data_IF_502746975400
#
_entry.id   IF_502746975400
#
_cell.length_a   1.000
_cell.length_b   1.000
_cell.length_c   1.000
_cell.angle_alpha   90.00
_cell.angle_beta   90.00
_cell.angle_gamma   90.00
#
_symmetry.space_group_name_H-M   'P 1'
#
loop_
_entity.id
_entity.type
_entity.pdbx_description
1 polymer ?
#
# COMPACT_ATOMS: atom_id res chain seq x y z
N UNK A 1 11.15 54.33 10.97
CA UNK A 1 12.28 54.81 12.10
C UNK A 1 13.14 56.02 11.26
N UNK A 2 13.85 55.84 10.51
CA UNK A 2 14.27 57.16 9.22
C UNK A 2 13.26 58.28 9.13
N UNK A 3 12.19 58.17 8.96
CA UNK A 3 11.46 59.44 8.68
C UNK A 3 11.26 60.42 10.08
N UNK A 4 11.29 59.87 11.06
CA UNK A 4 10.63 60.61 12.63
C UNK A 4 12.36 60.89 13.01
N UNK A 5 13.42 60.45 12.73
CA UNK A 5 14.71 61.03 13.31
C UNK A 5 14.48 62.41 12.28
N UNK A 6 14.55 62.38 10.85
CA UNK A 6 14.57 63.61 10.32
C UNK A 6 13.61 65.01 10.42
N UNK A 7 12.44 64.93 10.71
CA UNK A 7 11.73 65.17 11.89
C UNK A 7 12.64 66.26 12.94
N UNK A 8 12.87 65.27 13.78
CA UNK A 8 13.58 65.67 15.18
C UNK A 8 14.84 66.38 14.42
N UNK A 9 15.64 66.09 13.80
CA UNK A 9 17.03 66.60 13.68
C UNK A 9 16.51 67.96 12.51
N UNK A 10 15.27 67.87 12.16
CA UNK A 10 14.67 69.63 11.46
C UNK A 10 14.49 69.80 12.22
N UNK A 11 13.63 70.00 13.09
CA UNK A 11 13.10 70.56 14.30
C UNK A 11 14.10 70.99 15.48
N UNK A 12 15.24 70.22 15.62
CA UNK A 12 16.75 70.55 16.65
C UNK A 12 17.37 71.80 15.43
N UNK A 13 17.49 71.73 14.15
CA UNK A 13 18.30 72.19 13.50
C UNK A 13 17.42 73.70 13.15
N UNK A 14 16.02 73.98 13.44
CA UNK A 14 15.43 74.93 13.24
C UNK A 14 15.12 75.66 14.68
N UNK A 15 15.86 75.23 16.06
CA UNK A 15 15.58 75.34 17.44
C UNK A 15 16.94 75.99 17.08
N UNK A 16 18.14 75.61 17.08
CA UNK A 16 19.51 76.04 16.93
C UNK A 16 19.18 77.42 16.51
N UNK A 17 18.99 77.09 14.90
CA UNK A 17 18.83 78.37 13.87
C UNK A 17 17.90 79.67 14.84
N UNK A 18 17.37 79.58 15.20
CA UNK A 18 16.40 80.59 15.87
C UNK A 18 16.58 81.17 17.31
N UNK A 19 17.83 80.06 18.13
CA UNK A 19 18.63 80.21 19.11
C UNK A 19 19.51 81.17 18.58
N UNK A 20 20.83 81.08 17.40
CA UNK A 20 21.31 82.03 17.61
C UNK A 20 21.02 83.31 16.16
N UNK A 21 19.42 83.26 15.69
CA UNK A 21 19.17 84.87 15.43
C UNK A 21 18.73 85.51 16.78
N UNK A 22 18.04 84.81 17.73
CA UNK A 22 18.08 85.11 18.87
C UNK A 22 18.88 85.90 19.84
N UNK A 23 20.20 85.86 19.46
CA UNK A 23 21.17 85.89 20.86
C UNK A 23 21.51 87.52 20.33
N UNK A 24 20.56 88.09 19.36
CA UNK A 24 20.69 89.64 19.20
C UNK A 24 19.82 90.62 19.65
N UNK A 25 18.95 90.01 20.97
CA UNK A 25 17.98 90.66 21.53
C UNK A 25 16.79 90.31 21.86
N UNK A 26 16.35 89.97 23.30
CA UNK A 26 15.13 89.56 24.12
C UNK A 26 13.93 89.16 23.28
N UNK A 27 13.98 87.88 22.80
CA UNK A 27 12.69 87.70 21.89
C UNK A 27 11.91 86.62 22.65
N UNK A 28 10.55 87.29 22.81
CA UNK A 28 9.40 86.43 23.40
C UNK A 28 8.14 86.14 22.52
N UNK A 29 7.83 85.30 22.68
CA UNK A 29 6.40 84.76 22.33
C UNK A 29 5.36 85.18 22.88
N UNK A 30 4.90 85.93 21.92
CA UNK A 30 3.34 86.14 22.58
C UNK A 30 2.52 85.39 22.10
N UNK A 31 0.94 84.53 22.65
CA UNK A 31 0.36 84.07 22.10
C UNK A 31 -0.88 85.09 22.35
N UNK A 32 -1.72 85.12 21.54
CA UNK A 32 -2.93 86.05 21.83
C UNK A 32 -4.24 85.63 21.36
N UNK A 33 -5.08 84.91 22.60
CA UNK A 33 -6.28 84.48 21.98
C UNK A 33 -7.45 84.90 22.43
N UNK A 34 -8.31 85.78 21.91
CA UNK A 34 -9.39 86.09 22.09
C UNK A 34 -9.38 87.23 23.54
N UNK A 35 -8.15 87.58 24.24
CA UNK A 35 -8.24 88.70 24.83
C UNK A 35 -7.43 88.69 25.84
N UNK A 36 -6.78 87.24 25.38
CA UNK A 36 -5.75 86.89 26.71
C UNK A 36 -4.11 86.38 25.95
N UNK A 37 -3.42 87.29 26.53
CA UNK A 37 -2.25 87.47 26.22
C UNK A 37 -1.15 86.86 26.59
N UNK A 38 -0.65 86.13 26.91
CA UNK A 38 0.50 84.64 27.06
C UNK A 38 1.57 85.43 26.53
N UNK A 39 2.66 86.33 27.59
CA UNK A 39 3.83 86.27 26.90
C UNK A 39 4.67 85.67 27.56
N UNK A 40 5.48 84.49 26.90
CA UNK A 40 6.85 83.60 27.19
C UNK A 40 7.86 83.85 26.61
N UNK A 41 9.05 83.45 27.23
CA UNK A 41 10.22 83.55 26.48
C UNK A 41 10.68 82.69 25.56
N UNK A 42 10.85 82.86 24.70
CA UNK A 42 10.98 82.19 23.31
C UNK A 42 11.55 80.52 23.81
N UNK A 43 12.52 80.83 24.69
CA UNK A 43 13.40 79.39 25.55
C UNK A 43 12.27 77.88 25.93
N UNK A 44 10.92 78.77 27.16
CA UNK A 44 10.13 78.41 27.39
C UNK A 44 9.22 78.04 26.06
N UNK A 45 8.53 78.66 25.23
CA UNK A 45 7.95 78.36 24.01
C UNK A 45 8.66 76.91 23.39
N UNK A 46 10.08 76.56 23.25
CA UNK A 46 10.44 75.80 22.58
C UNK A 46 10.65 74.56 23.56
N UNK A 47 10.91 74.85 24.90
CA UNK A 47 10.46 73.61 25.59
C UNK A 47 9.32 72.48 25.82
N UNK A 48 8.45 73.89 25.74
CA UNK A 48 7.22 73.21 25.92
C UNK A 48 6.23 72.69 24.11
N UNK A 49 7.17 73.03 23.00
CA UNK A 49 7.18 72.04 21.85
C UNK A 49 7.58 71.06 22.37
N UNK A 50 8.94 71.10 22.58
CA UNK A 50 9.74 69.46 22.87
C UNK A 50 8.48 68.55 23.66
N UNK A 51 8.04 69.57 24.64
CA UNK A 51 7.59 68.32 25.59
C UNK A 51 6.38 67.84 25.14
N UNK A 52 5.18 68.43 24.36
CA UNK A 52 4.48 68.04 23.04
C UNK A 52 4.37 67.13 21.95
N UNK A 53 5.66 67.34 21.73
CA UNK A 53 6.64 66.26 20.59
C UNK A 53 6.30 64.87 20.99
N UNK A 54 7.33 64.87 22.52
CA UNK A 54 7.93 63.25 23.39
C UNK A 54 6.08 63.00 23.66
N UNK A 55 5.11 63.78 24.17
CA UNK A 55 4.27 63.19 24.14
C UNK A 55 3.12 62.68 23.60
N UNK A 56 3.58 63.04 22.05
CA UNK A 56 2.38 63.32 20.95
C UNK A 56 3.24 61.56 20.88
N UNK A 57 5.13 61.56 20.80
CA UNK A 57 5.46 60.43 20.36
C UNK A 57 5.06 59.47 21.50
N UNK A 58 5.24 59.12 22.55
CA UNK A 58 4.70 58.22 23.97
C UNK A 58 3.23 57.53 23.25
N UNK A 59 2.41 58.65 23.14
CA UNK A 59 0.76 58.31 22.57
C UNK A 59 0.67 57.62 21.48
N UNK A 60 1.29 58.10 20.67
CA UNK A 60 1.97 57.03 19.54
C UNK A 60 2.04 55.55 18.87
N UNK A 61 3.39 55.49 20.01
CA UNK A 61 3.86 54.59 20.49
C UNK A 61 3.02 53.03 21.43
N UNK A 62 2.41 54.29 22.35
CA UNK A 62 1.68 53.75 22.68
C UNK A 62 0.36 53.00 21.90
N UNK A 63 -0.08 53.56 21.63
CA UNK A 63 -1.32 53.15 20.33
C UNK A 63 -0.73 52.45 19.23
N UNK A 64 0.66 52.31 18.70
CA UNK A 64 1.00 51.42 18.05
C UNK A 64 1.59 49.86 18.55
N UNK A 65 2.01 49.96 19.71
CA UNK A 65 1.54 48.98 20.91
C UNK A 65 0.88 47.92 20.86
N UNK A 66 -0.36 48.61 21.15
CA UNK A 66 -1.55 48.12 21.63
C UNK A 66 -2.18 47.14 20.32
N UNK A 67 -1.51 48.08 18.74
CA UNK A 67 -2.53 47.58 17.51
C UNK A 67 -1.63 46.63 17.16
N UNK A 68 0.09 46.60 17.32
CA UNK A 68 1.36 45.86 16.84
C UNK A 68 0.91 43.85 17.61
N UNK A 69 0.42 44.14 18.47
CA UNK A 69 0.24 42.83 19.89
C UNK A 69 -0.78 42.27 19.15
N UNK A 70 -1.66 42.44 18.79
CA UNK A 70 -2.98 41.95 18.15
C UNK A 70 -2.20 40.79 16.94
N UNK A 71 -1.28 41.46 15.86
CA UNK A 71 -0.93 39.93 14.76
C UNK A 71 0.31 39.38 15.64
N UNK A 72 1.44 39.57 16.38
CA UNK A 72 2.01 38.91 16.89
C UNK A 72 1.52 37.72 17.68
N UNK A 73 0.50 38.03 18.63
CA UNK A 73 -0.34 37.18 19.35
C UNK A 73 -1.46 35.90 18.83
N UNK A 74 -1.69 36.61 17.60
CA UNK A 74 -2.43 35.71 16.85
C UNK A 74 -1.43 34.79 16.15
N UNK A 75 -0.66 34.99 15.80
CA UNK A 75 0.59 34.37 14.87
C UNK A 75 1.31 33.08 16.31
N UNK A 76 1.67 34.40 17.33
CA UNK A 76 1.92 33.02 18.34
C UNK A 76 0.75 31.99 18.94
N UNK A 77 -0.25 32.51 18.99
CA UNK A 77 -1.64 31.48 19.41
C UNK A 77 -1.13 30.61 18.23
N UNK A 78 -1.51 30.83 17.13
CA UNK A 78 -2.02 29.66 16.39
C UNK A 78 -0.27 28.79 16.30
N UNK A 79 0.77 29.36 16.37
CA UNK A 79 1.73 28.57 16.66
C UNK A 79 2.04 27.68 17.88
N UNK A 80 1.31 27.97 18.59
CA UNK A 80 1.06 27.06 20.10
C UNK A 80 0.20 25.97 19.58
N UNK A 81 -1.25 26.63 19.37
CA UNK A 81 -2.14 25.39 18.83
C UNK A 81 -1.52 24.66 17.73
N UNK A 82 -0.86 24.84 16.96
CA UNK A 82 -0.12 24.04 16.28
C UNK A 82 0.83 22.89 16.63
N UNK A 83 1.99 23.37 17.97
CA UNK A 83 2.26 22.57 18.48
C UNK A 83 1.82 21.77 19.53
N UNK A 84 0.98 22.09 20.12
CA UNK A 84 0.05 20.87 20.65
C UNK A 84 -0.54 20.12 19.95
N UNK A 85 -1.42 20.52 18.60
CA UNK A 85 -1.54 19.22 17.53
C UNK A 85 -0.78 18.68 17.64
N UNK A 86 0.21 18.83 17.03
CA UNK A 86 1.54 17.53 16.95
C UNK A 86 1.77 16.90 18.47
N UNK A 87 1.74 17.50 19.19
CA UNK A 87 2.05 16.77 20.32
C UNK A 87 0.92 15.81 20.64
N UNK A 88 -0.47 15.90 20.71
CA UNK A 88 -1.26 14.95 20.88
C UNK A 88 -1.77 14.27 19.55
N UNK A 89 -0.79 14.62 18.72
CA UNK A 89 -0.59 13.50 17.16
C UNK A 89 0.34 12.57 17.95
N UNK A 90 1.42 12.65 18.79
CA UNK A 90 2.54 12.28 18.62
C UNK A 90 1.82 11.07 19.85
N UNK A 91 1.00 11.48 21.28
CA UNK A 91 0.55 10.86 21.91
C UNK A 91 -0.31 9.93 21.25
N UNK A 92 -1.67 10.24 20.66
CA UNK A 92 -2.44 9.36 19.80
C UNK A 92 -1.52 8.16 19.10
N UNK A 93 -0.69 8.43 18.23
CA UNK A 93 0.19 7.77 17.69
C UNK A 93 0.98 6.64 18.86
N UNK A 94 1.80 7.20 19.95
CA UNK A 94 2.27 6.24 20.65
C UNK A 94 1.41 5.42 21.69
N UNK A 95 0.06 5.48 21.95
CA UNK A 95 -1.02 5.03 22.47
C UNK A 95 -1.22 3.68 21.44
N UNK A 96 -1.50 4.36 20.31
CA UNK A 96 -2.23 3.28 19.02
C UNK A 96 -1.20 2.36 18.63
N UNK A 97 -0.06 2.55 19.05
CA UNK A 97 1.13 1.21 19.09
C UNK A 97 1.19 0.76 20.36
N UNK A 98 0.74 1.21 21.17
CA UNK A 98 0.45 0.46 22.89
C UNK A 98 -0.53 -0.41 22.70
N UNK A 99 -1.33 -0.22 21.48
CA UNK A 99 -2.75 -0.90 21.89
C UNK A 99 -3.96 -0.08 22.66
N UNK A 100 -3.51 1.06 23.33
CA UNK A 100 -4.29 1.54 23.77
C UNK A 100 -5.86 2.38 23.05
N UNK A 101 -6.59 1.31 21.94
CA UNK A 101 -7.72 2.18 21.19
C UNK A 101 -8.11 2.82 21.40
N UNK A 102 -9.07 3.31 22.78
CA UNK A 102 -9.91 4.05 22.98
C UNK A 102 -8.75 5.63 23.25
N UNK A 103 -7.84 5.74 23.76
CA UNK A 103 -7.53 6.88 23.60
C UNK A 103 -6.75 7.42 22.76
N UNK A 104 -6.35 6.34 22.30
CA UNK A 104 -5.65 6.76 20.19
C UNK A 104 -6.95 7.22 19.41
N UNK A 105 -7.31 6.81 19.43
CA UNK A 105 -9.13 7.46 18.55
C UNK A 105 -9.60 8.64 19.40
N UNK A 106 -9.84 8.87 20.21
CA UNK A 106 -9.84 9.93 20.88
C UNK A 106 -9.22 10.98 20.67
N UNK A 107 -7.71 11.29 20.76
CA UNK A 107 -6.48 11.50 20.61
C UNK A 107 -6.75 12.03 19.69
N UNK A 108 -6.44 11.25 18.41
CA UNK A 108 -6.25 11.27 16.96
C UNK A 108 -7.30 12.44 16.34
N UNK A 109 -8.63 11.85 16.54
CA UNK A 109 -10.10 12.55 16.17
C UNK A 109 -9.77 14.15 16.91
N UNK A 110 -9.59 14.03 17.89
CA UNK A 110 -9.15 15.30 18.79
C UNK A 110 -7.84 16.51 18.07
N UNK A 111 -7.27 16.00 17.22
CA UNK A 111 -6.16 16.29 17.12
C UNK A 111 -5.96 16.51 15.74
N UNK A 112 -7.12 16.02 15.02
CA UNK A 112 -7.11 16.58 13.43
C UNK A 112 -7.95 17.56 12.94
N UNK A 113 -8.57 18.03 13.85
CA UNK A 113 -9.60 19.59 14.23
C UNK A 113 -8.74 21.02 14.11
N UNK A 114 -7.12 20.63 14.22
CA UNK A 114 -6.01 21.73 14.71
C UNK A 114 -4.77 21.33 14.17
N UNK A 115 -4.68 19.92 12.81
CA UNK A 115 -3.29 19.90 12.84
C UNK A 115 -3.47 20.24 11.47
N UNK A 116 -2.00 20.61 10.78
CA UNK A 116 -1.80 20.23 9.77
C UNK A 116 -1.42 19.57 8.97
N UNK A 117 -2.30 17.86 9.34
CA UNK A 117 -1.91 16.81 8.83
C UNK A 117 -3.03 16.13 9.41
N UNK A 118 -4.39 16.55 8.98
CA UNK A 118 -5.62 16.12 9.45
C UNK A 118 -5.57 14.39 9.07
N UNK A 119 -5.23 14.44 7.59
CA UNK A 119 -5.70 12.58 6.64
C UNK A 119 -4.70 11.71 7.75
N UNK A 120 -3.55 11.84 8.19
CA UNK A 120 -2.70 10.98 9.23
C UNK A 120 -3.70 10.39 10.34
N UNK A 121 -4.16 11.43 10.77
CA UNK A 121 -4.95 11.51 12.45
C UNK A 121 -6.16 10.76 11.99
N UNK A 122 -7.21 10.98 11.14
CA UNK A 122 -8.29 10.20 10.97
C UNK A 122 -8.01 8.76 10.49
N UNK A 123 -6.93 8.49 9.48
CA UNK A 123 -6.87 7.32 9.45
C UNK A 123 -6.36 5.89 10.34
N UNK A 124 -5.63 6.89 11.14
CA UNK A 124 -5.36 6.32 12.40
C UNK A 124 -6.18 5.59 13.56
N UNK A 125 -7.11 6.88 13.68
CA UNK A 125 -8.46 7.16 14.68
C UNK A 125 -9.52 5.94 13.88
N UNK A 126 -9.77 5.75 12.93
CA UNK A 126 -10.15 4.75 11.70
C UNK A 126 -9.94 3.14 12.38
N UNK A 127 -8.44 3.36 11.96
CA UNK A 127 -7.75 1.93 12.16
C UNK A 127 -7.85 1.43 13.97
N UNK A 128 -7.61 2.93 14.91
CA UNK A 128 -8.02 2.47 16.46
C UNK A 128 -9.34 1.90 16.14
N UNK A 129 -10.75 2.43 15.80
CA UNK A 129 -12.29 1.94 16.26
C UNK A 129 -12.57 0.94 15.41
N UNK A 130 -12.09 0.21 14.39
CA UNK A 130 -11.95 -1.06 14.04
C UNK A 130 -11.20 -1.95 14.78
N UNK A 131 -9.68 -1.66 15.53
CA UNK A 131 -9.42 -2.42 16.76
C UNK A 131 -10.65 -2.46 17.80
N UNK A 132 -11.41 -1.75 18.17
CA UNK A 132 -12.59 -2.03 19.18
C UNK A 132 -13.90 -2.21 18.47
N UNK A 133 -14.26 -2.60 17.30
CA UNK A 133 -15.56 -3.53 16.79
C UNK A 133 -16.11 -2.16 16.22
N UNK A 134 -15.59 -0.49 16.74
CA UNK A 134 -16.79 0.04 15.89
C UNK A 134 -16.16 0.65 14.80
N UNK A 135 -17.32 0.14 13.36
CA UNK A 135 -17.64 -0.20 12.09
C UNK A 135 -17.90 1.23 11.88
N UNK A 136 -19.20 2.24 12.67
CA UNK A 136 -19.27 3.17 12.21
C UNK A 136 -19.01 4.12 12.44
N UNK A 137 -18.12 4.00 13.37
CA UNK A 137 -16.43 5.36 13.92
C UNK A 137 -15.93 4.84 12.61
N UNK A 138 -15.30 3.85 12.39
CA UNK A 138 -14.58 3.62 11.14
C UNK A 138 -15.10 4.57 9.58
N UNK A 139 -16.13 4.59 9.24
CA UNK A 139 -17.00 5.29 8.09
C UNK A 139 -16.89 6.62 8.34
N UNK A 140 -16.95 7.12 9.42
CA UNK A 140 -17.30 8.64 9.74
C UNK A 140 -15.55 9.00 9.72
N UNK A 141 -14.75 8.35 10.10
CA UNK A 141 -13.54 8.86 10.27
C UNK A 141 -12.84 8.75 8.93
N UNK A 142 -13.15 7.65 7.87
CA UNK A 142 -12.87 7.35 6.72
C UNK A 142 -13.48 9.25 5.95
N UNK A 143 -14.85 8.91 6.04
CA UNK A 143 -15.12 10.13 5.40
C UNK A 143 -14.62 11.58 5.87
N UNK A 144 -14.24 11.66 7.23
CA UNK A 144 -13.47 12.91 7.41
C UNK A 144 -12.04 12.87 6.64
N UNK A 145 -11.64 11.97 6.71
CA UNK A 145 -10.15 11.87 5.63
C UNK A 145 -10.15 12.26 4.44
N UNK A 146 -11.22 12.00 4.00
CA UNK A 146 -11.65 12.13 1.99
C UNK A 146 -11.64 13.93 2.34
N UNK A 147 -13.14 14.24 3.09
CA UNK A 147 -12.94 15.74 3.02
C UNK A 147 -11.97 16.69 3.50
N UNK A 148 -11.23 16.05 4.59
CA UNK A 148 -9.64 17.08 5.03
C UNK A 148 -8.80 17.35 4.21
N UNK A 149 -8.62 16.19 2.91
CA UNK A 149 -7.64 16.44 2.26
C UNK A 149 -7.82 16.07 0.85
N UNK A 150 -7.50 16.79 -0.27
CA UNK A 150 -7.91 16.30 -1.77
C UNK A 150 -6.62 15.08 -2.17
N UNK A 151 -7.15 14.27 -3.45
CA UNK A 151 -6.17 13.73 -3.22
C UNK A 151 -5.57 12.68 -2.75
N UNK A 152 -6.20 12.16 -1.88
CA UNK A 152 -5.41 11.02 -0.93
C UNK A 152 -6.85 10.04 -1.15
N UNK A 153 -7.24 9.58 -2.21
CA UNK A 153 -8.65 8.75 -2.03
C UNK A 153 -7.55 7.37 -2.56
N UNK A 154 -6.57 7.04 -2.94
CA UNK A 154 -6.02 5.93 -2.93
C UNK A 154 -4.99 5.39 -1.64
N UNK A 155 -4.79 6.43 -0.35
CA UNK A 155 -4.62 5.57 0.54
C UNK A 155 -5.55 5.51 2.00
N UNK A 156 -6.83 6.18 1.26
CA UNK A 156 -8.11 5.50 1.88
C UNK A 156 -8.56 4.81 1.72
N UNK A 157 -8.44 4.12 0.34
CA UNK A 157 -9.32 2.95 -0.13
C UNK A 157 -7.85 2.40 -0.13
N UNK A 158 -7.04 2.02 0.47
CA UNK A 158 -5.95 0.99 0.84
C UNK A 158 -6.23 0.75 2.40
N UNK A 159 -6.62 2.21 3.08
CA UNK A 159 -6.62 1.62 4.82
C UNK A 159 -7.93 0.93 4.83
N UNK A 160 -8.88 1.48 4.04
CA UNK A 160 -10.54 0.84 4.23
C UNK A 160 -10.51 -0.79 3.40
N UNK A 161 -9.43 -0.82 2.63
CA UNK A 161 -9.62 -2.36 2.02
C UNK A 161 -8.83 -3.16 3.34
N UNK A 162 -7.88 -2.56 3.70
CA UNK A 162 -6.83 -3.07 4.77
C UNK A 162 -8.03 -3.75 5.84
N UNK A 163 -8.36 -2.44 6.21
CA UNK A 163 -9.66 -3.03 7.85
C UNK A 163 -11.07 -4.15 7.37
N UNK A 164 -11.53 -3.72 5.91
CA UNK A 164 -12.21 -4.92 5.47
C UNK A 164 -11.35 -6.19 6.03
N UNK A 165 -10.06 -6.03 5.26
CA UNK A 165 -9.34 -7.48 5.14
C UNK A 165 -9.54 -7.82 6.71
N UNK A 166 -8.90 -7.10 7.42
CA UNK A 166 -9.00 -8.02 9.18
C UNK A 166 -9.90 -7.93 10.05
N UNK A 167 -11.30 -7.88 9.10
CA UNK A 167 -12.46 -7.77 9.69
C UNK A 167 -13.47 -9.06 9.25
N UNK A 168 -12.11 -10.03 7.44
CA UNK A 168 -12.54 -11.19 6.80
C UNK A 168 -13.67 -10.56 6.02
N UNK A 169 -14.27 -9.42 5.67
CA UNK A 169 -15.09 -8.50 4.82
C UNK A 169 -14.41 -8.75 3.33
N UNK A 170 -13.62 -9.85 3.22
CA UNK A 170 -13.21 -10.10 1.48
C UNK A 170 -14.17 -9.15 0.32
N UNK A 171 -15.12 -9.66 0.31
CA UNK A 171 -16.56 -9.05 -0.96
C UNK A 171 -16.14 -7.40 -0.76
N UNK A 172 -16.24 -7.09 0.26
CA UNK A 172 -16.11 -5.32 0.55
C UNK A 172 -14.78 -5.12 0.21
N UNK A 173 -14.01 -5.75 0.54
CA UNK A 173 -12.39 -5.32 0.46
C UNK A 173 -12.15 -5.45 -1.44
N UNK A 174 -12.56 -6.83 -2.10
CA UNK A 174 -12.75 -6.81 -3.44
C UNK A 174 -13.01 -5.20 -3.92
N UNK A 175 -14.32 -5.34 -3.82
CA UNK A 175 -15.25 -3.73 -4.50
C UNK A 175 -14.16 -2.50 -4.33
N UNK A 176 -13.76 -2.49 -2.95
CA UNK A 176 -12.30 -1.40 -2.93
C UNK A 176 -11.31 -1.04 -3.36
N UNK A 177 -10.60 -2.46 -3.44
CA UNK A 177 -9.32 -2.73 -4.13
C UNK A 177 -9.37 -2.26 -5.60
N UNK A 178 -10.61 -2.74 -6.38
CA UNK A 178 -10.78 -2.70 -7.94
C UNK A 178 -11.21 -1.34 -7.87
N UNK A 179 -11.90 -0.42 -7.10
CA UNK A 179 -12.01 1.22 -7.32
C UNK A 179 -10.76 1.81 -7.07
N UNK A 180 -9.96 1.42 -6.25
CA UNK A 180 -8.57 1.92 -6.25
C UNK A 180 -7.64 2.09 -7.30
N UNK A 181 -8.11 0.24 -7.66
CA UNK A 181 -6.76 0.04 -9.02
C UNK A 181 -7.40 0.87 -10.13
N UNK A 182 -8.77 1.44 -10.36
CA UNK A 182 -8.88 2.09 -11.60
C UNK A 182 -8.26 3.53 -11.60
N UNK A 183 -8.03 3.76 -10.55
CA UNK A 183 -6.82 5.14 -9.82
C UNK A 183 -5.47 4.66 -10.44
N UNK A 184 -5.01 3.73 -9.77
CA UNK A 184 -3.62 3.39 -9.94
C UNK A 184 -3.54 2.12 -10.12
N UNK A 185 -3.61 1.70 -11.66
CA UNK A 185 -3.73 0.40 -12.21
C UNK A 185 -2.51 -0.39 -11.77
N UNK A 186 -1.09 -0.02 -11.23
CA UNK A 186 0.18 -1.01 -11.01
C UNK A 186 0.62 -1.02 -9.62
N UNK A 187 -0.62 0.16 -8.57
CA UNK A 187 -0.05 0.21 -7.21
C UNK A 187 0.55 -1.35 -6.33
N UNK A 188 1.73 -1.89 -5.97
CA UNK A 188 2.01 -2.54 -5.88
C UNK A 188 1.51 -3.19 -4.73
N UNK A 189 1.20 -2.56 -3.92
CA UNK A 189 0.41 -3.07 -2.28
C UNK A 189 -1.47 -3.59 -2.69
N UNK A 190 -1.79 -2.45 -3.80
CA UNK A 190 -3.54 -3.57 -4.01
C UNK A 190 -3.41 -4.44 -5.38
N UNK A 191 -2.25 -4.83 -5.71
CA UNK A 191 -1.89 -6.14 -6.21
C UNK A 191 -1.79 -7.24 -5.41
N UNK A 192 -0.50 -6.59 -4.80
CA UNK A 192 -1.16 -7.79 -3.04
C UNK A 192 -1.99 -8.07 -2.61
N UNK A 193 -2.86 -6.92 -1.79
CA UNK A 193 -3.80 -7.32 -1.32
C UNK A 193 -5.13 -7.98 -2.29
N UNK A 194 -4.80 -7.34 -3.54
CA UNK A 194 -6.07 -8.04 -4.04
C UNK A 194 -5.53 -10.02 -4.49
N UNK A 195 -4.58 -9.89 -4.75
CA UNK A 195 -3.87 -11.82 -4.70
C UNK A 195 -4.60 -11.99 -3.24
N UNK A 196 -4.15 -11.42 -2.27
CA UNK A 196 -5.22 -12.04 -0.89
C UNK A 196 -6.51 -12.59 -1.01
N UNK A 197 -6.97 -11.24 -1.25
CA UNK A 197 -8.60 -11.07 -1.28
C UNK A 197 -9.15 -12.42 -2.36
N UNK A 198 -8.46 -11.99 -3.55
CA UNK A 198 -8.90 -13.50 -4.56
C UNK A 198 -8.44 -14.57 -3.84
N UNK A 199 -7.63 -14.97 -3.04
CA UNK A 199 -7.18 -16.16 -2.60
C UNK A 199 -8.50 -16.87 -1.20
N UNK A 200 -8.41 -16.31 -0.55
CA UNK A 200 -9.44 -16.22 0.32
C UNK A 200 -11.14 -16.00 -0.04
N UNK A 201 -11.34 -15.67 -1.44
CA UNK A 201 -12.70 -16.18 -2.12
C UNK A 201 -12.51 -16.81 -2.85
N UNK A 202 -11.68 -17.71 -2.91
CA UNK A 202 -11.56 -19.06 -3.68
C UNK A 202 -11.42 -18.71 -5.62
N UNK A 203 -11.20 -17.10 -5.72
CA UNK A 203 -11.17 -16.80 -7.13
C UNK A 203 -9.76 -16.90 -7.83
N UNK A 204 -9.94 -18.01 -8.20
CA UNK A 204 -8.41 -18.42 -8.60
C UNK A 204 -8.42 -18.60 -10.28
N UNK A 205 -9.57 -18.00 -10.51
CA UNK A 205 -9.25 -17.44 -12.18
C UNK A 205 -8.95 -16.23 -12.30
N UNK A 206 -9.29 -15.21 -11.55
CA UNK A 206 -8.74 -13.90 -11.15
C UNK A 206 -7.50 -13.78 -10.68
N UNK A 207 -7.20 -14.22 -9.21
CA UNK A 207 -6.05 -14.54 -9.26
C UNK A 207 -4.72 -14.69 -10.08
N UNK A 208 -5.27 -16.02 -11.22
CA UNK A 208 -4.35 -16.14 -12.13
C UNK A 208 -3.82 -15.36 -13.21
N UNK A 209 -4.89 -13.98 -13.27
CA UNK A 209 -5.08 -12.96 -14.12
C UNK A 209 -4.09 -12.00 -13.78
N UNK A 210 -4.34 -12.05 -12.49
CA UNK A 210 -3.52 -11.22 -11.67
C UNK A 210 -1.62 -11.10 -11.59
N UNK A 211 -1.59 -12.35 -10.95
CA UNK A 211 -0.43 -12.84 -11.35
C UNK A 211 0.95 -12.34 -11.98
N UNK A 212 1.08 -12.14 -13.26
CA UNK A 212 1.49 -11.02 -14.08
C UNK A 212 1.68 -10.25 -14.18
N UNK A 213 0.63 -9.28 -13.33
CA UNK A 213 0.89 -7.69 -13.09
C UNK A 213 1.59 -7.55 -11.98
N UNK A 214 1.69 -8.54 -10.57
CA UNK A 214 1.94 -8.61 -9.39
C UNK A 214 3.42 -8.93 -9.65
N UNK A 215 3.83 -9.51 -10.37
CA UNK A 215 5.48 -10.14 -11.01
C UNK A 215 6.17 -9.30 -11.20
N UNK A 216 5.42 -8.32 -12.13
CA UNK A 216 6.28 -6.69 -12.17
C UNK A 216 6.15 -5.45 -11.80
N UNK A 217 5.31 -5.58 -10.52
CA UNK A 217 4.89 -4.57 -9.71
C UNK A 217 6.10 -4.51 -8.58
N UNK A 218 7.24 -3.52 -8.76
CA UNK A 218 8.17 -3.52 -8.08
C UNK A 218 8.13 -3.07 -6.68
N UNK A 219 8.41 -3.44 -5.66
CA UNK A 219 7.56 -2.97 -4.20
C UNK A 219 6.59 -3.27 -3.66
N UNK A 220 5.82 -4.48 -3.85
CA UNK A 220 5.21 -5.28 -3.57
C UNK A 220 5.46 -6.13 -2.24
N UNK A 221 7.21 -6.08 -2.23
CA UNK A 221 7.57 -7.16 -1.23
C UNK A 221 6.90 -8.56 -1.33
N UNK A 222 6.85 -9.43 -2.23
CA UNK A 222 6.14 -10.76 -2.90
C UNK A 222 7.47 -10.94 -3.49
N UNK A 223 7.97 -12.05 -3.44
CA UNK A 223 9.19 -13.14 -4.14
C UNK A 223 8.73 -14.03 -5.35
N UNK A 224 9.51 -14.23 -6.30
CA UNK A 224 9.18 -14.61 -7.64
C UNK A 224 8.65 -16.24 -7.64
N UNK A 225 9.52 -16.61 -6.11
CA UNK A 225 9.15 -17.88 -5.75
C UNK A 225 8.00 -18.37 -4.85
N UNK A 226 7.53 -16.51 -4.00
CA UNK A 226 5.71 -16.84 -3.98
C UNK A 226 4.64 -16.39 -4.83
N UNK A 227 5.25 -15.86 -6.02
CA UNK A 227 4.28 -15.95 -6.80
C UNK A 227 4.40 -16.95 -7.95
N UNK A 228 5.31 -18.04 -7.83
CA UNK A 228 5.42 -19.24 -8.23
C UNK A 228 4.37 -19.76 -7.74
N UNK A 229 4.67 -19.93 -6.31
CA UNK A 229 3.86 -21.09 -4.91
C UNK A 229 2.42 -20.38 -5.35
N UNK A 230 2.23 -19.35 -5.60
CA UNK A 230 0.45 -19.16 -5.89
C UNK A 230 -0.03 -19.41 -7.08
N UNK A 231 0.98 -19.64 -7.84
CA UNK A 231 0.50 -19.43 -9.20
C UNK A 231 0.29 -21.10 -9.35
N UNK A 232 0.78 -21.68 -9.01
CA UNK A 232 0.46 -23.75 -8.63
C UNK A 232 0.00 -23.82 -7.95
N UNK A 233 -0.74 -23.44 -6.48
CA UNK A 233 -1.38 -23.62 -6.11
C UNK A 233 -2.85 -22.86 -6.96
N UNK A 234 -3.20 -22.25 -7.19
CA UNK A 234 -4.14 -21.52 -7.91
C UNK A 234 -4.49 -22.33 -9.22
N UNK A 235 -3.37 -23.09 -9.92
CA UNK A 235 -4.02 -24.08 -11.08
C UNK A 235 -4.45 -25.08 -10.08
N UNK A 236 -4.01 -25.78 -9.18
CA UNK A 236 -4.47 -27.27 -8.26
C UNK A 236 -5.44 -27.02 -8.27
N UNK A 237 -5.76 -25.78 -7.53
CA UNK A 237 -7.55 -25.81 -7.12
C UNK A 237 -8.45 -25.47 -7.62
N UNK A 238 -7.76 -24.87 -9.56
CA UNK A 238 -8.89 -24.38 -9.91
C UNK A 238 -9.14 -25.70 -10.94
N UNK A 239 -8.68 -26.69 -10.80
CA UNK A 239 -8.76 -27.86 -11.98
C UNK A 239 -9.70 -28.95 -10.90
N UNK A 240 -9.18 -28.93 -9.79
CA UNK A 240 -10.06 -29.63 -8.28
C UNK A 240 -11.14 -29.15 -8.39
N UNK A 241 -11.47 -28.04 -8.07
CA UNK A 241 -13.38 -27.57 -8.48
C UNK A 241 -13.94 -27.68 -9.35
N UNK A 242 -13.45 -27.93 -10.35
CA UNK A 242 -13.86 -27.79 -12.07
C UNK A 242 -13.52 -29.68 -11.79
N UNK A 243 -13.03 -30.60 -11.70
CA UNK A 243 -13.28 -31.84 -11.62
C UNK A 243 -14.72 -32.05 -10.64
N UNK A 244 -14.45 -31.49 -9.58
CA UNK A 244 -15.43 -32.15 -8.58
C UNK A 244 -16.87 -31.47 -9.05
N UNK A 245 -16.63 -30.54 -9.39
CA UNK A 245 -18.46 -29.60 -9.69
C UNK A 245 -19.20 -30.09 -11.26
N UNK A 246 -17.85 -30.21 -12.08
CA UNK A 246 -18.27 -30.45 -14.18
C UNK A 246 -18.14 -31.80 -14.18
N UNK A 247 -16.92 -32.28 -13.99
CA UNK A 247 -16.15 -33.23 -13.92
C UNK A 247 -15.61 -33.49 -15.54
N UNK A 248 -15.53 -34.25 -16.37
CA UNK A 248 -14.54 -34.15 -17.57
C UNK A 248 -14.74 -33.01 -18.76
N UNK A 249 -15.47 -32.13 -19.21
CA UNK A 249 -15.94 -31.13 -19.66
C UNK A 249 -15.32 -29.79 -19.16
N UNK A 250 -16.02 -29.77 -17.57
CA UNK A 250 -15.49 -28.66 -16.95
C UNK A 250 -13.78 -28.93 -16.57
N UNK A 251 -13.10 -30.02 -16.02
CA UNK A 251 -11.81 -30.29 -15.93
C UNK A 251 -10.67 -30.05 -17.41
N UNK A 252 -11.53 -30.24 -18.65
CA UNK A 252 -10.93 -29.99 -19.69
C UNK A 252 -11.40 -28.52 -19.89
N UNK A 253 -12.27 -28.03 -19.95
CA UNK A 253 -12.32 -26.27 -19.70
C UNK A 253 -11.59 -25.24 -18.49
N UNK A 254 -11.12 -25.47 -17.76
CA UNK A 254 -10.17 -25.25 -16.65
C UNK A 254 -8.69 -25.45 -17.07
N UNK A 255 -8.46 -26.46 -17.77
CA UNK A 255 -7.09 -26.64 -18.15
C UNK A 255 -7.07 -25.59 -19.37
N UNK A 256 -7.77 -25.14 -20.52
CA UNK A 256 -8.11 -24.97 -21.34
C UNK A 256 -7.99 -23.22 -21.23
N UNK A 257 -8.23 -22.68 -19.73
CA UNK A 257 -7.81 -21.75 -18.70
C UNK A 257 -6.56 -21.43 -18.13
N UNK A 258 -5.45 -22.23 -17.68
CA UNK A 258 -4.37 -22.56 -17.27
C UNK A 258 -3.44 -21.57 -18.34
N UNK A 259 -2.79 -20.53 -17.74
CA UNK A 259 -1.13 -20.03 -18.14
C UNK A 259 -0.49 -21.25 -18.90
N UNK A 260 0.25 -20.25 -20.38
CA UNK A 260 0.69 -21.35 -21.09
C UNK A 260 1.83 -21.53 -20.61
N UNK A 261 2.64 -20.92 -19.23
CA UNK A 261 3.73 -21.44 -18.63
C UNK A 261 3.24 -22.31 -17.52
N UNK A 262 1.92 -21.91 -16.71
CA UNK A 262 1.85 -23.15 -16.10
C UNK A 262 1.31 -24.89 -16.70
N UNK A 263 0.73 -24.93 -18.02
CA UNK A 263 0.81 -26.12 -18.15
C UNK A 263 2.08 -26.80 -18.83
N UNK A 264 3.39 -26.03 -18.63
CA UNK A 264 4.64 -26.52 -18.58
C UNK A 264 4.77 -27.09 -17.60
N UNK A 265 5.03 -26.61 -16.66
CA UNK A 265 5.31 -27.45 -15.53
C UNK A 265 4.79 -28.76 -14.80
N UNK A 266 5.54 -29.90 -14.58
CA UNK A 266 5.27 -31.30 -14.99
C UNK A 266 4.37 -31.54 -13.41
N UNK A 267 4.50 -30.77 -12.51
CA UNK A 267 3.54 -30.99 -11.14
C UNK A 267 2.61 -30.96 -11.64
N UNK A 268 1.81 -29.22 -12.70
CA UNK A 268 0.70 -29.32 -12.52
C UNK A 268 -0.01 -30.20 -14.14
N UNK A 269 0.98 -30.52 -14.87
CA UNK A 269 0.60 -31.59 -16.02
C UNK A 269 0.34 -32.92 -15.00
N UNK A 270 0.91 -33.58 -13.82
CA UNK A 270 0.68 -34.81 -13.12
C UNK A 270 -1.12 -34.44 -12.73
N UNK A 271 -0.94 -33.29 -11.60
CA UNK A 271 -1.96 -33.01 -11.42
C UNK A 271 -3.28 -32.86 -12.09
N UNK A 272 -3.36 -32.93 -13.20
CA UNK A 272 -4.48 -32.50 -14.27
C UNK A 272 -4.60 -34.42 -14.95
N UNK A 273 -3.18 -34.87 -15.02
CA UNK A 273 -2.87 -36.40 -15.90
C UNK A 273 -3.72 -37.22 -14.98
N UNK A 274 -3.68 -36.96 -12.99
CA UNK A 274 -4.16 -37.80 -12.01
C UNK A 274 -5.61 -37.96 -12.30
N UNK A 275 -6.26 -36.58 -12.41
CA UNK A 275 -7.65 -36.20 -12.57
C UNK A 275 -8.24 -37.07 -13.62
N UNK A 276 -7.44 -36.88 -15.05
CA UNK A 276 -7.95 -37.96 -16.42
C UNK A 276 -8.26 -39.08 -15.71
N UNK A 277 -7.15 -39.46 -15.54
CA UNK A 277 -7.10 -41.10 -14.70
C UNK A 277 -8.45 -41.45 -13.97
N UNK A 278 -8.65 -40.53 -12.97
CA UNK A 278 -9.70 -41.04 -11.84
C UNK A 278 -11.07 -40.93 -12.98
N UNK A 279 -11.21 -40.02 -14.05
CA UNK A 279 -12.23 -39.67 -14.50
C UNK A 279 -12.69 -40.83 -15.91
N UNK A 280 -11.49 -41.67 -15.68
CA UNK A 280 -11.37 -42.87 -16.55
C UNK A 280 -10.95 -42.86 -18.42
N UNK A 281 -10.87 -40.92 -18.19
CA UNK A 281 -9.72 -40.46 -19.77
C UNK A 281 -9.02 -41.01 -20.12
N UNK A 282 -8.26 -41.82 -19.74
CA UNK A 282 -6.53 -42.58 -20.01
C UNK A 282 -6.10 -41.95 -21.05
N UNK A 283 -6.39 -42.06 -22.48
CA UNK A 283 -5.78 -41.49 -24.02
C UNK A 283 -5.32 -40.17 -23.75
N UNK A 284 -6.71 -39.25 -22.91
CA UNK A 284 -6.30 -37.94 -22.83
C UNK A 284 -5.11 -37.81 -21.64
N UNK A 285 -5.06 -38.49 -20.68
CA UNK A 285 -4.15 -38.01 -20.00
C UNK A 285 -2.75 -39.07 -20.41
N UNK A 286 -2.75 -39.85 -21.70
CA UNK A 286 -1.47 -40.39 -22.01
C UNK A 286 -1.18 -38.92 -22.89
N UNK A 287 -2.14 -38.70 -24.02
CA UNK A 287 -1.62 -37.56 -24.54
C UNK A 287 -0.60 -36.54 -24.32
N UNK A 288 -1.17 -35.83 -23.08
CA UNK A 288 -0.98 -34.58 -22.18
C UNK A 288 0.64 -35.29 -21.20
N UNK A 289 0.59 -36.55 -20.84
CA UNK A 289 1.54 -36.75 -19.88
C UNK A 289 2.97 -37.30 -20.87
N UNK A 290 2.45 -37.64 -22.18
CA UNK A 290 3.58 -37.76 -23.49
C UNK A 290 4.09 -36.96 -23.67
N UNK A 291 3.44 -35.76 -24.46
CA UNK A 291 3.39 -34.74 -24.72
C UNK A 291 4.80 -33.47 -23.92
N UNK A 292 4.69 -33.70 -22.39
CA UNK A 292 5.59 -33.52 -21.34
C UNK A 292 6.73 -33.97 -21.46
N UNK A 293 6.75 -35.45 -21.32
CA UNK A 293 7.58 -35.99 -21.26
C UNK A 293 8.72 -36.03 -22.25
N UNK A 294 8.00 -35.69 -23.51
CA UNK A 294 8.61 -35.48 -24.80
C UNK A 294 9.63 -33.97 -24.62
N UNK A 295 9.32 -33.06 -24.14
CA UNK A 295 9.86 -31.61 -23.78
C UNK A 295 10.82 -31.82 -22.69
N UNK A 296 10.45 -32.71 -21.76
CA UNK A 296 11.56 -32.50 -20.23
C UNK A 296 11.26 -33.74 -19.51
N UNK A 297 12.35 -35.06 -19.60
CA UNK A 297 12.18 -36.12 -18.99
C UNK A 297 11.52 -36.09 -17.15
N UNK A 298 10.93 -36.84 -16.81
CA UNK A 298 10.43 -36.30 -15.34
C UNK A 298 10.36 -37.38 -14.80
N UNK A 299 10.68 -38.24 -13.99
CA UNK A 299 10.37 -39.53 -12.85
C UNK A 299 8.60 -39.92 -12.67
N UNK A 300 8.70 -38.59 -12.28
CA UNK A 300 7.14 -38.83 -11.37
C UNK A 300 5.84 -38.74 -12.49
N UNK A 301 5.76 -38.04 -13.53
CA UNK A 301 5.55 -38.33 -14.66
C UNK A 301 5.54 -39.46 -15.30
N UNK A 302 6.52 -40.10 -15.90
CA UNK A 302 6.64 -41.41 -16.32
C UNK A 302 6.06 -42.56 -15.42
N UNK A 303 5.73 -42.74 -13.99
CA UNK A 303 5.19 -43.34 -13.07
C UNK A 303 3.62 -43.08 -13.74
N UNK A 304 2.91 -41.79 -13.89
CA UNK A 304 1.60 -41.54 -14.37
C UNK A 304 1.40 -42.26 -15.50
N UNK A 305 2.33 -42.08 -16.74
CA UNK A 305 2.50 -42.88 -18.10
C UNK A 305 2.35 -43.93 -17.63
N UNK A 306 2.88 -44.85 -17.17
CA UNK A 306 2.38 -46.02 -17.24
C UNK A 306 0.84 -46.80 -16.50
N UNK A 307 0.24 -45.88 -15.69
CA UNK A 307 -0.98 -46.13 -15.66
C UNK A 307 -2.22 -45.47 -16.73
N UNK A 308 -1.57 -44.92 -17.46
CA UNK A 308 -2.27 -44.03 -18.87
C UNK A 308 -2.31 -45.35 -20.13
N UNK A 309 -3.31 -45.12 -21.09
CA UNK A 309 -3.51 -45.91 -22.11
C UNK A 309 -3.56 -45.20 -22.94
N UNK A 310 -2.76 -45.37 -23.93
CA UNK A 310 -2.99 -44.87 -25.28
C UNK A 310 -4.12 -45.62 -26.09
N UNK A 311 -5.06 -44.99 -27.30
CA UNK A 311 -5.21 -45.50 -28.32
C UNK A 311 -4.54 -46.46 -29.28
N UNK A 312 -3.08 -46.95 -28.80
CA UNK A 312 -2.69 -47.75 -29.67
C UNK A 312 -1.38 -48.56 -28.77
N UNK A 313 -1.51 -49.19 -28.13
CA UNK A 313 -0.72 -49.79 -26.54
C UNK A 313 0.30 -50.00 -27.13
N UNK A 314 1.17 -50.13 -28.21
CA UNK A 314 2.56 -50.80 -28.73
C UNK A 314 2.80 -49.24 -29.18
N UNK A 315 2.52 -48.17 -29.16
CA UNK A 315 3.16 -47.14 -29.47
C UNK A 315 3.38 -46.23 -27.86
N UNK A 316 3.04 -46.43 -27.11
CA UNK A 316 2.39 -46.22 -25.75
C UNK A 316 4.07 -47.09 -25.10
N UNK A 317 4.62 -48.03 -25.35
CA UNK A 317 4.96 -49.09 -25.16
C UNK A 317 6.74 -49.05 -26.15
N UNK A 318 6.65 -48.22 -26.81
CA UNK A 318 7.98 -48.05 -28.05
C UNK A 318 8.14 -46.61 -27.84
N UNK A 319 7.72 -45.78 -26.90
CA UNK A 319 7.84 -44.13 -26.49
C UNK A 319 8.63 -44.63 -25.25
N UNK A 320 7.93 -45.14 -24.53
CA UNK A 320 8.40 -45.35 -22.84
C UNK A 320 10.05 -46.73 -23.43
N UNK A 321 10.12 -47.44 -24.34
CA UNK A 321 11.05 -48.01 -24.25
C UNK A 321 12.56 -46.97 -25.16
N UNK A 322 12.25 -46.11 -25.72
CA UNK A 322 12.66 -44.96 -26.49
C UNK A 322 13.49 -43.72 -25.27
N UNK A 323 12.24 -43.54 -23.81
CA UNK A 323 12.87 -43.06 -22.94
C UNK A 323 14.06 -44.02 -22.16
N UNK A 324 13.56 -44.95 -21.67
CA UNK A 324 14.77 -46.10 -21.29
C UNK A 324 16.20 -45.94 -21.82
N UNK A 325 16.70 -46.08 -23.19
CA UNK A 325 18.10 -45.76 -23.84
C UNK A 325 18.65 -44.73 -23.46
N UNK A 326 17.69 -43.64 -22.58
CA UNK A 326 18.42 -42.04 -21.86
C UNK A 326 18.35 -42.82 -20.38
N UNK A 327 17.45 -42.94 -19.85
CA UNK A 327 17.14 -43.17 -18.49
C UNK A 327 16.99 -44.52 -17.75
N UNK A 328 18.05 -45.65 -17.88
CA UNK A 328 17.98 -47.19 -17.68
C UNK A 328 18.55 -47.03 -16.26
N UNK A 329 18.06 -46.41 -15.25
CA UNK A 329 18.48 -46.71 -14.24
C UNK A 329 17.16 -45.86 -12.93
N UNK A 330 16.12 -45.31 -13.92
CA UNK A 330 14.67 -44.70 -13.57
C UNK A 330 14.03 -46.36 -13.15
N UNK A 331 13.52 -46.62 -11.90
CA UNK A 331 12.78 -47.27 -11.11
C UNK A 331 11.71 -47.20 -11.97
N UNK A 332 11.04 -46.01 -11.53
CA UNK A 332 9.23 -45.89 -11.96
C UNK A 332 9.07 -45.60 -13.29
N UNK A 333 10.77 -45.63 -14.54
CA UNK A 333 10.49 -45.90 -15.70
C UNK A 333 9.91 -47.87 -16.15
N UNK A 334 10.87 -48.71 -15.44
CA UNK A 334 10.76 -49.73 -15.61
C UNK A 334 9.58 -50.17 -14.82
N UNK A 335 8.61 -49.76 -14.23
CA UNK A 335 7.66 -49.57 -13.26
C UNK A 335 6.44 -49.87 -14.52
N UNK A 336 6.51 -48.43 -15.25
CA UNK A 336 5.60 -48.33 -16.50
C UNK A 336 5.70 -48.85 -17.14
N UNK A 337 7.11 -49.69 -17.79
CA UNK A 337 7.14 -50.36 -19.16
C UNK A 337 6.45 -51.97 -18.26
N UNK A 338 6.51 -52.61 -17.63
CA UNK A 338 6.00 -53.55 -16.84
C UNK A 338 4.74 -53.19 -16.98
N UNK A 339 4.05 -52.20 -16.11
CA UNK A 339 2.08 -51.85 -16.63
C UNK A 339 1.91 -51.71 -18.16
N UNK A 340 2.38 -51.61 -18.72
CA UNK A 340 2.52 -51.18 -20.20
C UNK A 340 2.26 -53.14 -20.99
N UNK A 341 3.67 -53.77 -20.49
CA UNK A 341 4.14 -54.85 -21.24
C UNK A 341 2.58 -56.07 -20.64
N UNK A 342 2.21 -55.72 -19.46
CA UNK A 342 0.99 -56.67 -18.87
C UNK A 342 0.22 -56.48 -19.80
N UNK A 343 -0.38 -55.25 -20.11
CA UNK A 343 -1.57 -54.73 -20.35
C UNK A 343 -1.73 -55.33 -22.40
N UNK A 344 -0.41 -55.40 -22.71
CA UNK A 344 -0.39 -55.76 -24.05
C UNK A 344 0.04 -57.36 -23.81
N UNK A 345 0.14 -58.32 -22.75
CA UNK A 345 0.39 -59.89 -22.58
C UNK A 345 1.20 -60.12 -23.37
N UNK A 346 2.82 -59.08 -22.75
CA UNK A 346 3.92 -59.77 -23.04
C UNK A 346 4.49 -60.28 -21.55
N UNK A 347 4.31 -61.11 -20.79
CA UNK A 347 4.63 -61.06 -19.56
C UNK A 347 5.97 -61.44 -19.13
N UNK A 348 6.57 -62.17 -20.27
CA UNK A 348 7.87 -62.02 -20.00
C UNK A 348 9.15 -60.63 -19.94
N UNK A 349 8.55 -60.20 -20.80
CA UNK A 349 8.64 -58.34 -20.79
C UNK A 349 8.52 -57.92 -19.38
N UNK A 350 7.48 -57.40 -18.89
CA UNK A 350 6.76 -57.15 -17.81
C UNK A 350 7.52 -57.75 -16.70
N UNK A 351 7.32 -58.68 -16.29
CA UNK A 351 8.70 -59.90 -15.48
C UNK A 351 10.25 -59.18 -15.20
N UNK A 352 10.58 -59.16 -16.40
CA UNK A 352 11.73 -58.20 -16.70
C UNK A 352 12.04 -56.96 -16.20
N UNK A 353 11.15 -56.21 -16.48
CA UNK A 353 11.45 -54.68 -15.98
C UNK A 353 11.11 -54.93 -14.60
N UNK A 354 9.77 -55.43 -14.18
CA UNK A 354 9.46 -55.06 -12.97
C UNK A 354 10.55 -55.52 -11.98
N UNK A 355 11.33 -56.96 -12.05
CA UNK A 355 12.55 -57.27 -11.39
C UNK A 355 13.63 -55.89 -11.80
N UNK A 356 13.72 -55.98 -12.21
CA UNK A 356 14.61 -54.59 -12.89
C UNK A 356 14.35 -53.39 -11.93
N UNK A 357 13.02 -53.23 -11.85
CA UNK A 357 12.74 -51.95 -10.90
C UNK A 357 13.43 -52.00 -9.21
N UNK A 358 12.63 -53.59 -8.60
CA UNK A 358 13.20 -53.86 -7.63
C UNK A 358 14.55 -53.74 -6.98
N UNK A 359 15.54 -54.31 -8.15
CA UNK A 359 16.94 -54.18 -7.58
C UNK A 359 17.36 -52.92 -8.07
N UNK A 360 16.53 -51.95 -8.59
CA UNK A 360 17.40 -50.29 -8.84
C UNK A 360 17.01 -49.65 -7.28
N UNK A 361 15.67 -50.59 -6.75
CA UNK A 361 15.48 -49.78 -5.56
C UNK A 361 15.95 -50.20 -4.27
N UNK A 362 16.32 -51.19 -4.20
CA UNK A 362 16.99 -52.23 -3.56
C UNK A 362 18.63 -51.31 -3.02
N UNK A 363 18.96 -51.16 -4.33
CA UNK A 363 20.20 -50.06 -4.02
C UNK A 363 20.17 -48.94 -4.21
N UNK A 364 19.04 -47.94 -3.76
CA UNK A 364 19.32 -46.92 -3.39
C UNK A 364 18.36 -46.69 -1.98
N UNK A 365 18.69 -47.67 -1.21
CA UNK A 365 18.44 -47.84 0.04
C UNK A 365 19.24 -48.03 0.70
N UNK A 366 20.23 -48.66 0.13
CA UNK A 366 21.41 -49.25 0.43
C UNK A 366 22.34 -47.98 0.52
#
# INVERSE_FOLDING_TARGET
>A
MRGMLLVFVVTLVAMLASYVLLARGDGYVLLAMSGYTVEMPVVIAVLLVLLLFLLLYMVIAFLRGLLGTRRSVVGWARNQRRQKGLSRTTQGLIAFVEGRWDFARRSLAKAADNSSTPLVNYLFAARASSAIGDAKAVDGFLKQAELSTEGADVAIGLTQAELQIQNAQYEQALATLLRVRKQSNHHPIVLKLLARVYTELNDWQQLLKLLPALRQAKGSGVSDAEIAALEQSACRELLRDADKKGGHEALANAWKQLPTAAKKRAVIVADYAERLIEQGQLVDAETVVRNQLHRLYDSDLVEIYGRTLADRPEKQLAFAEKLLKSQKDDARLHIALGRICSRLNKLDDAERYLQQSIALEEHAVA
#
